data_IF_295464014826
#
_entry.id   IF_295464014826
#
_cell.length_a   1.000
_cell.length_b   1.000
_cell.length_c   1.000
_cell.angle_alpha   90.00
_cell.angle_beta   90.00
_cell.angle_gamma   90.00
#
_symmetry.space_group_name_H-M   'P 1'
#
loop_
_entity.id
_entity.type
_entity.pdbx_description
1 polymer ?
#
# COMPACT_ATOMS: atom_id res chain seq x y z
N UNK A 1 -21.95 -16.94 -10.07
CA UNK A 1 -21.16 -15.27 -9.84
C UNK A 1 -20.67 -14.90 -8.46
N UNK A 2 -20.84 -15.74 -7.49
CA UNK A 2 -20.34 -15.40 -5.96
C UNK A 2 -18.68 -15.75 -5.81
N UNK A 3 -18.21 -17.00 -6.92
CA UNK A 3 -16.69 -16.85 -6.97
C UNK A 3 -16.02 -16.10 -7.88
N UNK A 4 -16.52 -15.74 -8.69
CA UNK A 4 -15.95 -14.50 -9.52
C UNK A 4 -15.86 -13.18 -8.79
N UNK A 5 -16.45 -12.49 -8.28
CA UNK A 5 -16.55 -11.19 -7.30
C UNK A 5 -15.77 -11.57 -6.14
N UNK A 6 -15.78 -12.91 -5.54
CA UNK A 6 -14.71 -13.33 -4.43
C UNK A 6 -12.95 -13.31 -4.86
N UNK A 7 -13.14 -13.55 -5.77
CA UNK A 7 -12.08 -13.88 -6.71
C UNK A 7 -11.07 -12.24 -7.45
N UNK A 8 -12.31 -11.50 -7.53
CA UNK A 8 -11.73 -10.04 -8.19
C UNK A 8 -11.02 -9.35 -6.16
N UNK A 9 -12.62 -9.26 -5.62
CA UNK A 9 -11.61 -9.07 -4.50
C UNK A 9 -10.52 -9.68 -3.46
N UNK A 10 -10.25 -10.61 -3.73
CA UNK A 10 -8.95 -11.41 -2.93
C UNK A 10 -7.85 -10.76 -4.14
N UNK A 11 -8.16 -10.47 -5.49
CA UNK A 11 -6.82 -9.79 -6.42
C UNK A 11 -6.41 -8.70 -6.34
N UNK A 12 -7.04 -7.89 -5.63
CA UNK A 12 -6.91 -6.39 -4.78
C UNK A 12 -6.76 -6.09 -3.81
N UNK A 13 -7.15 -7.07 -2.99
CA UNK A 13 -7.01 -7.72 -1.73
C UNK A 13 -4.46 -8.27 -1.64
N UNK A 14 -4.59 -8.59 -2.21
CA UNK A 14 -2.93 -8.82 -2.86
C UNK A 14 -2.32 -7.71 -3.15
N UNK A 15 -3.11 -7.31 -4.21
CA UNK A 15 -2.47 -6.08 -4.91
C UNK A 15 -2.17 -4.75 -3.83
N UNK A 16 -2.82 -4.37 -3.29
CA UNK A 16 -2.87 -3.38 -2.46
C UNK A 16 -2.36 -3.45 -0.89
N UNK A 17 -2.08 -4.65 -0.91
CA UNK A 17 -1.03 -5.24 0.34
C UNK A 17 -0.01 -5.00 -0.25
N UNK A 18 0.05 -5.67 -1.41
CA UNK A 18 1.82 -5.59 -1.77
C UNK A 18 2.03 -3.92 -1.70
N UNK A 19 1.35 -3.68 -3.04
CA UNK A 19 1.78 -2.20 -3.13
C UNK A 19 2.01 -1.92 -1.85
N UNK A 20 1.28 -1.55 -0.68
CA UNK A 20 1.23 -0.81 0.89
C UNK A 20 1.96 -1.23 1.18
N UNK A 21 2.65 -2.83 1.81
CA UNK A 21 3.59 -2.97 2.00
C UNK A 21 5.17 -2.51 1.86
N UNK A 22 4.97 -2.70 0.17
CA UNK A 22 6.20 -1.94 -0.66
C UNK A 22 6.38 -0.30 -0.75
N UNK A 23 5.75 -0.08 -0.41
CA UNK A 23 5.93 1.42 -0.06
C UNK A 23 5.99 2.19 1.06
N UNK A 24 5.58 1.53 2.51
CA UNK A 24 6.15 0.99 3.41
C UNK A 24 7.44 1.17 4.01
N UNK A 25 8.15 -0.56 2.79
CA UNK A 25 9.23 -0.31 3.06
C UNK A 25 10.28 0.71 2.29
N UNK A 26 9.93 1.33 1.26
CA UNK A 26 10.55 2.23 0.59
C UNK A 26 10.53 3.62 1.52
N UNK A 27 9.83 4.04 2.28
CA UNK A 27 9.49 5.07 3.29
C UNK A 27 10.79 5.06 4.27
N UNK A 28 11.16 3.60 4.93
CA UNK A 28 12.07 3.42 5.90
C UNK A 28 13.29 3.28 5.30
N UNK A 29 13.73 2.73 3.38
CA UNK A 29 15.23 1.95 3.03
C UNK A 29 15.29 3.57 2.40
N UNK A 30 14.75 4.93 2.15
CA UNK A 30 14.90 5.69 1.37
C UNK A 30 16.31 6.40 2.30
N UNK A 31 17.00 5.96 1.77
CA UNK A 31 18.73 6.25 2.37
C UNK A 31 19.32 6.97 1.38
N UNK A 32 19.26 8.37 1.13
CA UNK A 32 20.23 9.08 0.73
C UNK A 32 20.23 9.92 -0.64
N UNK A 33 19.84 10.96 -0.44
CA UNK A 33 20.35 12.12 -0.90
C UNK A 33 20.35 13.34 -0.32
N UNK A 34 21.41 13.88 0.54
CA UNK A 34 21.44 14.90 1.58
C UNK A 34 21.69 16.27 0.60
N UNK A 35 21.60 16.13 -0.41
CA UNK A 35 21.55 17.66 -1.66
C UNK A 35 19.95 18.17 -1.20
N UNK A 36 18.81 17.50 -1.29
CA UNK A 36 17.55 18.03 -1.27
C UNK A 36 16.64 17.31 -0.23
N UNK A 37 17.34 17.89 0.89
CA UNK A 37 16.00 17.53 2.46
C UNK A 37 14.58 18.25 2.36
N UNK A 38 13.60 18.62 1.13
CA UNK A 38 12.65 19.24 1.01
C UNK A 38 12.25 17.61 0.20
N UNK A 39 12.52 17.55 -1.31
CA UNK A 39 12.46 16.40 -1.70
C UNK A 39 12.54 14.96 -1.13
N UNK A 40 13.76 14.70 -0.32
CA UNK A 40 13.15 13.25 0.71
C UNK A 40 11.86 13.68 1.47
N UNK A 41 11.94 14.57 2.41
CA UNK A 41 10.36 14.74 3.15
C UNK A 41 9.16 14.27 2.18
N UNK A 42 9.08 14.60 1.08
CA UNK A 42 8.07 15.11 0.33
C UNK A 42 7.98 13.39 -0.23
N UNK A 43 9.25 12.96 -0.58
CA UNK A 43 9.16 11.18 -0.91
C UNK A 43 8.54 10.49 0.30
N UNK A 44 8.71 10.63 1.45
CA UNK A 44 8.76 9.74 2.55
C UNK A 44 7.35 9.82 2.96
N UNK A 45 6.50 11.36 3.02
CA UNK A 45 4.91 11.41 3.11
C UNK A 45 4.49 10.79 2.20
N UNK A 46 4.46 10.70 0.84
CA UNK A 46 4.10 9.90 -0.08
C UNK A 46 4.44 8.81 0.03
N UNK A 47 5.24 7.80 -0.24
CA UNK A 47 5.55 6.45 0.39
C UNK A 47 4.27 5.98 1.83
N UNK A 48 4.67 6.84 2.79
CA UNK A 48 4.04 6.75 4.26
C UNK A 48 2.51 6.40 3.76
N UNK A 49 2.00 8.05 2.89
CA UNK A 49 0.45 7.16 2.47
C UNK A 49 0.00 6.77 1.75
N UNK A 50 0.84 6.46 0.32
CA UNK A 50 0.32 5.18 -0.47
C UNK A 50 0.72 3.80 0.54
N UNK A 51 1.15 3.73 1.36
CA UNK A 51 1.65 2.82 2.28
C UNK A 51 0.39 2.47 3.02
N UNK A 52 -0.02 3.50 4.07
CA UNK A 52 -1.22 2.72 4.75
C UNK A 52 -2.34 2.78 4.28
N UNK A 53 -2.64 3.98 3.01
CA UNK A 53 -3.96 3.64 1.92
C UNK A 53 -3.52 2.30 1.64
N UNK A 54 -2.89 1.62 0.65
CA UNK A 54 -3.19 0.60 0.22
C UNK A 54 -3.16 -0.76 1.62
N UNK A 55 -2.68 -0.59 2.03
CA UNK A 55 -3.39 -1.38 3.56
C UNK A 55 -4.37 -1.31 3.95
N UNK A 56 -5.10 0.11 4.22
CA UNK A 56 -6.48 0.09 4.50
C UNK A 56 -6.93 -0.36 3.55
N UNK A 57 -7.35 -0.70 2.60
CA UNK A 57 -7.62 -1.03 1.38
C UNK A 57 -7.77 -2.44 1.48
N UNK A 58 -6.91 -2.75 1.37
CA UNK A 58 -6.39 -4.26 1.51
C UNK A 58 -7.50 -4.79 3.38
N UNK A 59 -7.38 -4.55 4.13
CA UNK A 59 -8.25 -4.44 5.15
C UNK A 59 -10.06 -4.40 4.67
N UNK A 60 -10.14 -3.54 4.18
CA UNK A 60 -11.18 -3.38 3.40
C UNK A 60 -11.77 -4.75 2.57
N UNK A 61 -11.12 -4.95 1.94
CA UNK A 61 -11.62 -5.96 0.85
C UNK A 61 -11.47 -7.04 1.47
N UNK A 62 -10.41 -7.48 2.77
CA UNK A 62 -10.24 -8.31 3.79
C UNK A 62 -11.95 -8.96 4.61
N UNK A 63 -12.18 -8.08 4.93
CA UNK A 63 -13.47 -7.29 5.30
C UNK A 63 -14.67 -8.18 4.34
N UNK A 64 -14.72 -7.65 3.47
CA UNK A 64 -15.49 -7.82 2.10
C UNK A 64 -15.35 -9.51 1.75
N UNK A 65 -14.40 -10.05 1.91
CA UNK A 65 -14.50 -11.51 1.87
C UNK A 65 -14.78 -12.44 3.15
N UNK A 66 -14.83 -12.08 4.11
CA UNK A 66 -15.19 -12.44 5.22
C UNK A 66 -16.77 -12.24 5.87
N UNK A 67 -16.91 -11.29 5.38
CA UNK A 67 -18.67 -10.69 6.03
C UNK A 67 -19.26 -10.61 4.58
#
# INVERSE_FOLDING_TARGET
MANLLDAIFFTILVASAGLGVTSIIMAFTSGGDTNNAAAKVEGLYENIFFGVSGLIIALLMWVALVF
#
